data_IF_276024623609
#
_entry.id   IF_276024623609
#
_cell.length_a   1.000
_cell.length_b   1.000
_cell.length_c   1.000
_cell.angle_alpha   90.00
_cell.angle_beta   90.00
_cell.angle_gamma   90.00
#
_symmetry.space_group_name_H-M   'P 1'
#
loop_
_entity.id
_entity.type
_entity.pdbx_description
1 polymer ?
#
# COMPACT_ATOMS: atom_id res chain seq x y z
N UNK A 1 10.77 20.25 23.40
CA UNK A 1 11.50 19.02 22.91
C UNK A 1 11.08 18.54 21.61
N UNK A 2 12.11 17.93 21.09
CA UNK A 2 12.00 18.26 19.69
C UNK A 2 12.72 16.64 19.17
N UNK A 3 13.12 15.69 20.20
CA UNK A 3 13.79 14.61 19.27
C UNK A 3 12.67 13.62 18.59
N UNK A 4 11.35 13.70 18.75
CA UNK A 4 10.94 13.01 17.84
C UNK A 4 10.40 13.62 16.80
N UNK A 5 10.38 15.18 15.99
CA UNK A 5 10.13 15.27 15.14
C UNK A 5 11.36 15.48 14.23
N UNK A 6 12.95 15.73 15.11
CA UNK A 6 14.05 15.03 14.26
C UNK A 6 13.89 13.82 14.10
N UNK A 7 13.99 12.44 14.32
CA UNK A 7 13.78 11.11 14.50
C UNK A 7 12.83 11.51 13.03
N UNK A 8 11.44 12.08 12.78
CA UNK A 8 10.69 11.75 11.56
C UNK A 8 10.90 12.30 10.27
N UNK A 9 11.92 13.39 10.58
CA UNK A 9 12.22 14.13 9.34
C UNK A 9 13.40 13.07 8.29
N UNK A 10 14.11 12.46 8.82
CA UNK A 10 15.48 11.58 8.14
C UNK A 10 14.88 10.77 7.26
N UNK A 11 14.10 10.09 6.75
CA UNK A 11 13.51 9.25 5.84
C UNK A 11 14.21 9.22 4.97
N UNK A 12 14.74 8.73 4.08
CA UNK A 12 15.42 8.63 2.97
C UNK A 12 14.27 8.81 1.75
N UNK A 13 14.54 9.08 0.92
CA UNK A 13 12.79 9.19 -0.07
C UNK A 13 12.52 7.56 -0.60
N UNK A 14 14.07 7.01 -1.00
CA UNK A 14 13.40 5.70 -1.60
C UNK A 14 12.55 5.01 -0.07
N UNK A 15 13.15 4.89 1.12
CA UNK A 15 12.89 3.90 1.81
C UNK A 15 11.32 4.34 2.52
N UNK A 16 11.49 5.39 1.84
CA UNK A 16 9.83 6.46 1.82
C UNK A 16 8.70 5.31 1.26
N UNK A 17 9.25 5.45 -0.08
CA UNK A 17 8.61 5.02 -1.07
C UNK A 17 7.89 3.40 -0.60
N UNK A 18 9.20 3.39 -0.34
CA UNK A 18 9.16 0.80 0.37
C UNK A 18 7.92 1.02 1.56
N UNK A 19 8.33 1.60 2.03
CA UNK A 19 7.27 2.00 3.38
C UNK A 19 5.77 2.32 3.16
N UNK A 20 5.73 3.32 1.90
CA UNK A 20 4.35 3.38 1.49
C UNK A 20 3.74 2.09 0.58
N UNK A 21 4.70 1.71 -0.11
CA UNK A 21 4.03 0.23 -1.10
C UNK A 21 3.38 -0.64 0.46
N UNK A 22 4.19 -0.88 1.36
CA UNK A 22 3.62 -1.45 2.07
C UNK A 22 2.58 -1.69 2.96
N UNK A 23 2.25 -0.18 3.54
CA UNK A 23 1.61 0.19 3.87
C UNK A 23 -0.21 0.27 2.93
N UNK A 24 0.40 0.52 1.62
CA UNK A 24 -0.94 0.33 0.89
C UNK A 24 -1.64 -1.24 0.94
N UNK A 25 0.01 -2.29 0.56
CA UNK A 25 -0.11 -4.05 0.60
C UNK A 25 -1.29 -4.24 1.72
N UNK A 26 -0.98 -3.56 2.91
CA UNK A 26 -1.56 -4.07 4.22
C UNK A 26 -2.80 -3.41 4.19
N UNK A 27 -3.47 -2.57 3.44
CA UNK A 27 -4.71 -1.57 3.61
C UNK A 27 -5.47 -3.04 2.73
N UNK A 28 -4.96 -3.13 1.79
CA UNK A 28 -5.32 -4.00 0.40
C UNK A 28 -5.59 -5.07 1.02
N UNK A 29 -4.72 -5.85 1.97
CA UNK A 29 -5.48 -6.87 2.54
C UNK A 29 -6.41 -7.11 3.51
N UNK A 30 -6.34 -6.37 4.34
CA UNK A 30 -6.85 -6.14 5.78
C UNK A 30 -8.48 -5.97 4.82
N UNK A 31 -8.72 -4.80 3.85
CA UNK A 31 -9.78 -4.92 3.11
C UNK A 31 -10.12 -6.35 2.73
N UNK A 32 -9.70 -6.69 2.30
CA UNK A 32 -9.75 -8.24 1.39
C UNK A 32 -10.24 -9.37 2.50
N UNK A 33 -10.08 -9.18 3.49
CA UNK A 33 -10.70 -10.07 5.58
C UNK A 33 -11.39 -9.52 6.06
N UNK A 34 -12.16 -8.07 5.92
CA UNK A 34 -13.30 -7.23 6.65
C UNK A 34 -14.92 -8.47 5.95
N UNK A 35 -15.36 -9.03 6.64
CA UNK A 35 -16.80 -9.16 6.29
C UNK A 35 -17.66 -8.16 6.82
N UNK A 36 -18.15 -7.37 5.45
CA UNK A 36 -18.92 -6.77 5.51
C UNK A 36 -20.32 -6.85 6.22
N UNK A 37 -20.81 -5.82 7.11
CA UNK A 37 -22.25 -6.36 7.63
C UNK A 37 -23.01 -5.80 6.50
N UNK A 38 -23.20 -5.09 5.68
CA UNK A 38 -24.59 -4.73 4.37
C UNK A 38 -23.24 -4.89 3.34
N UNK A 39 -24.47 -4.27 2.36
CA UNK A 39 -24.10 -4.30 0.63
C UNK A 39 -23.27 -3.13 0.48
N UNK A 40 -23.54 -2.33 1.59
CA UNK A 40 -23.08 -1.09 1.24
C UNK A 40 -21.90 -1.34 1.50
N UNK A 41 -21.37 -1.11 2.87
CA UNK A 41 -20.07 -1.81 3.75
C UNK A 41 -19.00 -2.37 2.75
N UNK A 42 -20.00 -3.60 1.78
CA UNK A 42 -19.18 -4.02 0.25
C UNK A 42 -18.79 -3.56 -0.38
N UNK A 43 -19.39 -2.63 -0.96
CA UNK A 43 -19.56 -1.59 -1.97
C UNK A 43 -18.41 -0.89 -1.68
N UNK A 44 -18.33 -0.23 -0.03
CA UNK A 44 -17.50 0.48 0.33
C UNK A 44 -15.89 -0.08 0.29
N UNK A 45 -16.04 -1.34 0.36
CA UNK A 45 -14.69 -1.93 0.77
C UNK A 45 -14.32 -2.37 -0.51
N UNK A 46 -14.67 -2.56 -1.38
CA UNK A 46 -14.29 -2.86 -2.99
C UNK A 46 -14.41 -1.87 -3.79
N UNK A 47 -14.72 -0.54 -3.51
CA UNK A 47 -14.18 0.81 -3.79
C UNK A 47 -12.55 1.00 -3.08
N UNK A 48 -12.82 1.20 -2.31
CA UNK A 48 -10.85 1.61 -1.78
C UNK A 48 -10.19 0.31 -1.54
N UNK A 49 -10.49 -0.32 -1.80
CA UNK A 49 -9.43 -1.58 -2.12
C UNK A 49 -8.95 -1.48 -3.70
N UNK A 50 -9.84 -1.11 -4.88
CA UNK A 50 -9.28 -0.81 -5.96
C UNK A 50 -8.78 0.52 -5.99
N UNK A 51 -8.91 1.60 -5.36
CA UNK A 51 -8.33 2.97 -5.06
C UNK A 51 -6.83 2.50 -4.58
N UNK A 52 -6.97 2.11 -3.35
CA UNK A 52 -5.64 1.27 -2.98
C UNK A 52 -4.18 0.59 -3.64
N UNK A 53 -5.10 -0.04 -4.95
CA UNK A 53 -4.54 -0.78 -6.07
C UNK A 53 -4.05 -0.13 -6.64
N UNK A 54 -4.80 1.44 -7.11
CA UNK A 54 -4.51 2.02 -8.36
C UNK A 54 -3.23 3.12 -7.38
N UNK A 55 -3.31 3.16 -6.75
CA UNK A 55 -2.37 4.19 -5.83
C UNK A 55 -1.00 3.11 -5.91
N UNK A 56 -1.05 1.52 -5.31
CA UNK A 56 0.37 1.06 -5.19
C UNK A 56 0.68 1.07 -6.60
N UNK A 57 0.39 0.60 -7.78
CA UNK A 57 0.42 0.37 -9.18
C UNK A 57 1.36 1.52 -9.56
N UNK A 58 0.79 3.44 -9.69
CA UNK A 58 1.14 4.42 -9.40
C UNK A 58 2.79 4.31 -8.79
N UNK A 59 2.66 4.12 -7.89
CA UNK A 59 3.59 3.98 -6.77
C UNK A 59 4.79 3.42 -7.33
N UNK A 60 4.74 1.97 -8.03
CA UNK A 60 5.97 1.22 -7.95
C UNK A 60 6.29 2.06 -9.81
N UNK A 61 5.48 2.56 -10.64
CA UNK A 61 5.21 3.23 -11.69
C UNK A 61 6.79 4.14 -11.38
N UNK A 62 6.67 4.90 -10.65
CA UNK A 62 7.67 5.85 -10.50
C UNK A 62 8.35 5.61 -9.42
N UNK A 63 8.45 4.37 -8.69
CA UNK A 63 9.81 4.09 -7.88
C UNK A 63 10.75 3.85 -8.70
N UNK A 64 11.77 4.10 -7.94
CA UNK A 64 13.33 3.46 -8.22
C UNK A 64 13.35 1.84 -8.62
N UNK A 65 14.13 1.62 -9.65
CA UNK A 65 13.88 0.02 -10.12
C UNK A 65 14.01 -0.76 -9.14
N UNK A 66 15.15 -0.91 -8.01
CA UNK A 66 15.14 -1.87 -6.92
C UNK A 66 14.08 -1.61 -5.82
N UNK A 67 13.46 -0.43 -5.48
CA UNK A 67 12.02 -0.42 -4.86
C UNK A 67 11.02 -1.06 -5.81
N UNK A 68 10.90 -1.06 -6.43
CA UNK A 68 9.63 -1.67 -7.83
C UNK A 68 9.71 -2.68 -7.57
N UNK A 69 11.03 -3.34 -7.64
CA UNK A 69 11.48 -5.12 -7.56
C UNK A 69 10.72 -5.72 -6.07
N UNK A 70 11.88 -4.95 -5.39
CA UNK A 70 11.51 -5.27 -3.99
C UNK A 70 9.35 -5.16 -3.38
N UNK A 71 8.81 -4.12 -3.93
CA UNK A 71 7.36 -4.39 -3.34
C UNK A 71 7.00 -5.79 -4.40
N UNK A 72 7.41 -6.01 -5.52
CA UNK A 72 6.82 -6.96 -6.64
C UNK A 72 6.88 -8.35 -6.00
N UNK A 73 8.39 -8.18 -5.79
CA UNK A 73 8.59 -9.64 -5.39
C UNK A 73 7.67 -9.76 -3.78
N UNK A 74 7.68 -8.97 -3.14
CA UNK A 74 7.36 -9.21 -2.00
C UNK A 74 5.79 -9.28 -1.83
N UNK A 75 5.09 -9.00 -3.28
CA UNK A 75 3.67 -8.63 -2.68
C UNK A 75 2.81 -9.25 -4.15
N UNK A 76 3.66 -9.90 -4.48
CA UNK A 76 3.19 -10.17 -6.08
C UNK A 76 1.65 -11.08 -5.70
N UNK A 77 1.23 -11.31 -4.64
CA UNK A 77 0.29 -11.95 -4.62
C UNK A 77 -1.07 -11.03 -4.64
N UNK A 78 -1.34 -10.11 -4.12
CA UNK A 78 -1.95 -8.67 -4.25
C UNK A 78 -1.96 -8.01 -5.63
N UNK A 79 -0.38 -7.98 -6.29
CA UNK A 79 -0.90 -7.38 -7.64
C UNK A 79 -1.58 -8.20 -8.23
N UNK A 80 -0.73 -9.68 -8.41
CA UNK A 80 -1.35 -10.16 -9.33
C UNK A 80 -2.51 -11.10 -9.11
N UNK A 81 -2.83 -11.05 -8.01
CA UNK A 81 -3.99 -12.18 -7.65
C UNK A 81 -5.34 -11.95 -8.11
N UNK A 82 -6.28 -12.38 -7.75
CA UNK A 82 -8.04 -12.38 -7.96
C UNK A 82 -8.40 -10.79 -8.27
N UNK A 83 -7.50 -9.80 -7.54
CA UNK A 83 -8.56 -8.60 -7.29
C UNK A 83 -8.39 -7.62 -8.66
#
# INVERSE_FOLDING_TARGET
MTGVEAAVVEIDPADRTLVEGRILVWAIEALDRIEPASPLERALAELFQAAYKRCLHSLIAEAPAWVSEEILSTNQAVLHGPY
#
